data_IF_736994453948
#
_entry.id   IF_736994453948
#
_cell.length_a   1.000
_cell.length_b   1.000
_cell.length_c   1.000
_cell.angle_alpha   90.00
_cell.angle_beta   90.00
_cell.angle_gamma   90.00
#
_symmetry.space_group_name_H-M   'P 1'
#
loop_
_entity.id
_entity.type
_entity.pdbx_description
1 polymer ?
#
# COMPACT_ATOMS: atom_id res chain seq x y z
N UNK A 1 -18.93 9.05 4.08
CA UNK A 1 -20.01 7.44 3.80
C UNK A 1 -19.95 7.18 5.62
N UNK A 2 -21.23 7.36 6.27
CA UNK A 2 -21.55 7.05 7.19
C UNK A 2 -21.53 5.65 7.52
N UNK A 3 -20.49 4.93 8.15
CA UNK A 3 -20.18 3.77 8.67
C UNK A 3 -21.17 3.15 9.70
N UNK A 4 -22.00 2.27 9.07
CA UNK A 4 -23.09 1.75 9.97
C UNK A 4 -22.91 1.41 11.29
N UNK A 5 -23.12 1.87 12.86
CA UNK A 5 -22.54 1.52 14.06
C UNK A 5 -22.82 0.42 14.69
N UNK A 6 -23.61 -0.53 13.92
CA UNK A 6 -23.42 -2.01 14.22
C UNK A 6 -22.87 -2.43 13.47
N UNK A 7 -21.25 -2.13 12.50
CA UNK A 7 -20.85 -3.08 11.36
C UNK A 7 -19.20 -2.60 12.02
N UNK A 8 -18.41 -3.36 12.46
CA UNK A 8 -16.84 -3.35 12.32
C UNK A 8 -16.02 -2.93 11.26
N UNK A 9 -15.47 -2.28 10.69
CA UNK A 9 -14.58 -2.63 9.52
C UNK A 9 -13.34 -3.50 9.98
N UNK A 10 -12.96 -4.25 9.04
CA UNK A 10 -11.94 -5.43 9.73
C UNK A 10 -11.08 -5.10 8.23
N UNK A 11 -10.85 -4.90 7.48
CA UNK A 11 -9.98 -4.55 6.64
C UNK A 11 -10.46 -3.47 5.64
N UNK A 12 -9.68 -2.35 4.71
CA UNK A 12 -10.02 -2.04 3.84
C UNK A 12 -9.18 -1.56 2.78
N UNK A 13 -9.24 -2.16 1.48
CA UNK A 13 -7.94 -2.32 0.51
C UNK A 13 -7.63 -0.72 0.15
N UNK A 14 -8.57 0.22 0.67
CA UNK A 14 -8.43 1.89 0.10
C UNK A 14 -6.95 2.22 1.55
N UNK A 15 -6.71 1.78 2.47
CA UNK A 15 -5.94 2.11 3.45
C UNK A 15 -4.64 1.27 3.70
N UNK A 16 -4.43 0.25 2.32
CA UNK A 16 -3.46 -0.26 2.06
C UNK A 16 -2.06 0.81 1.67
N UNK A 17 -3.01 2.26 0.94
CA UNK A 17 -2.19 2.99 -0.46
C UNK A 17 -2.03 3.90 0.52
N UNK A 18 -2.59 4.18 1.81
CA UNK A 18 -2.21 5.59 2.33
C UNK A 18 -1.04 5.47 3.16
N UNK A 19 -0.82 4.75 3.69
CA UNK A 19 0.62 3.80 4.26
C UNK A 19 1.57 4.05 3.52
N UNK A 20 1.59 4.00 2.02
CA UNK A 20 2.55 4.36 1.45
C UNK A 20 2.95 5.63 0.94
N UNK A 21 1.48 6.08 0.51
CA UNK A 21 1.67 7.76 0.31
C UNK A 21 2.82 8.61 1.12
N UNK A 22 2.75 8.22 2.80
CA UNK A 22 3.07 8.77 3.53
C UNK A 22 4.68 8.44 3.62
N UNK A 23 5.05 7.21 3.19
CA UNK A 23 6.43 6.76 3.05
C UNK A 23 7.06 7.40 2.05
N UNK A 24 6.34 7.14 1.06
CA UNK A 24 7.12 8.43 -0.24
C UNK A 24 7.71 9.95 -0.01
N UNK A 25 6.32 10.82 0.92
CA UNK A 25 6.47 11.46 0.88
C UNK A 25 8.07 12.07 2.02
N UNK A 26 7.75 10.85 3.03
CA UNK A 26 9.21 11.18 3.94
C UNK A 26 10.21 10.78 3.22
N UNK A 27 10.33 10.27 2.29
CA UNK A 27 11.81 9.40 1.40
C UNK A 27 12.47 10.97 0.56
N UNK A 28 11.05 11.73 0.00
CA UNK A 28 10.60 13.26 -0.40
C UNK A 28 11.82 14.20 0.40
N UNK A 29 10.96 14.07 1.39
CA UNK A 29 11.76 15.08 2.45
C UNK A 29 13.09 15.07 2.98
N UNK A 30 13.42 13.59 2.65
CA UNK A 30 14.73 13.28 3.33
C UNK A 30 15.90 13.67 2.38
N UNK A 31 15.23 13.48 1.20
CA UNK A 31 16.28 14.02 -0.33
C UNK A 31 16.75 15.30 -0.35
N UNK A 32 15.78 15.94 0.13
CA UNK A 32 15.62 17.63 0.14
C UNK A 32 16.42 17.95 1.27
N UNK A 33 16.07 17.77 2.45
CA UNK A 33 17.37 17.71 3.80
C UNK A 33 18.84 17.70 3.40
N UNK A 34 19.19 16.53 2.68
CA UNK A 34 20.08 15.78 2.47
C UNK A 34 20.82 16.89 1.11
N UNK A 35 19.72 17.52 0.16
CA UNK A 35 20.63 18.26 -0.28
C UNK A 35 20.82 19.58 0.13
N UNK A 36 20.04 20.24 0.88
CA UNK A 36 20.22 21.20 1.65
C UNK A 36 21.35 21.28 2.09
N UNK A 37 21.70 20.35 3.25
CA UNK A 37 22.88 19.83 3.69
C UNK A 37 24.40 20.31 3.33
N UNK A 38 24.67 19.37 1.98
CA UNK A 38 25.04 19.17 1.04
C UNK A 38 25.73 20.61 0.24
N UNK A 39 24.56 21.23 -0.10
CA UNK A 39 24.86 22.89 -0.64
C UNK A 39 25.51 23.64 0.40
N UNK A 40 24.97 23.91 1.61
CA UNK A 40 25.66 24.73 3.07
C UNK A 40 27.22 23.91 2.86
N UNK A 41 26.95 22.79 3.10
CA UNK A 41 28.68 22.18 3.13
C UNK A 41 30.09 22.74 2.15
N UNK A 42 29.14 23.03 0.70
CA UNK A 42 30.12 23.46 -0.36
C UNK A 42 29.96 24.98 -0.20
N UNK A 43 28.85 25.17 0.02
CA UNK A 43 29.13 26.84 0.02
C UNK A 43 30.00 27.55 1.56
N UNK A 44 30.47 25.87 2.28
CA UNK A 44 31.23 26.61 3.60
C UNK A 44 32.66 26.43 2.81
N UNK A 45 32.80 25.65 2.27
CA UNK A 45 34.08 24.82 1.51
C UNK A 45 34.82 26.06 0.66
N UNK A 46 34.03 26.60 0.16
CA UNK A 46 34.16 28.38 -0.97
C UNK A 46 34.54 28.97 -0.19
N UNK A 47 33.67 29.23 0.88
CA UNK A 47 34.05 30.83 1.79
C UNK A 47 35.08 30.60 2.55
N UNK A 48 35.90 29.32 2.96
CA UNK A 48 36.60 29.24 3.51
C UNK A 48 38.38 28.98 2.83
N UNK A 49 38.04 29.74 1.14
CA UNK A 49 39.53 29.76 0.13
C UNK A 49 40.12 28.62 -0.54
N UNK A 50 39.63 27.31 -0.42
CA UNK A 50 39.64 26.13 -1.09
C UNK A 50 39.33 26.49 -2.27
N UNK A 51 39.22 27.70 -3.05
CA UNK A 51 38.48 27.94 -4.28
C UNK A 51 38.87 27.95 -5.46
N UNK A 52 40.40 27.93 -5.17
CA UNK A 52 41.74 26.83 -6.46
C UNK A 52 41.53 25.90 -6.70
N UNK A 53 41.45 24.86 -5.53
CA UNK A 53 40.39 23.18 -6.02
C UNK A 53 39.64 22.66 -6.12
N UNK A 54 38.67 23.79 -5.82
CA UNK A 54 37.19 23.78 -6.02
C UNK A 54 36.83 23.80 -7.52
N UNK A 55 37.55 25.06 -8.48
CA UNK A 55 37.15 25.27 -9.57
C UNK A 55 38.46 24.27 -10.92
N UNK A 56 38.97 23.58 -10.00
CA UNK A 56 39.66 21.84 -10.81
C UNK A 56 38.42 21.26 -11.63
N UNK A 57 38.70 20.77 -12.58
CA UNK A 57 37.61 20.18 -13.39
C UNK A 57 36.93 19.09 -12.79
N UNK A 58 37.90 18.37 -11.74
CA UNK A 58 36.98 17.86 -10.76
C UNK A 58 36.10 18.34 -9.76
N UNK A 59 35.96 19.43 -9.58
CA UNK A 59 35.39 20.18 -8.81
C UNK A 59 34.11 20.24 -8.85
N UNK A 60 33.93 20.69 -10.53
CA UNK A 60 33.09 20.90 -11.31
C UNK A 60 32.45 19.81 -11.52
N UNK A 61 32.97 19.01 -11.71
CA UNK A 61 32.51 17.82 -12.22
C UNK A 61 31.52 16.89 -11.26
N UNK A 62 32.17 17.35 -9.61
CA UNK A 62 31.14 16.59 -8.65
C UNK A 62 29.67 17.64 -8.29
N UNK A 63 30.05 18.77 -8.62
CA UNK A 63 28.80 19.41 -8.37
C UNK A 63 27.94 19.39 -9.58
N UNK A 64 28.14 18.93 -10.82
CA UNK A 64 27.50 18.64 -11.89
C UNK A 64 27.11 16.93 -11.09
N UNK A 65 27.18 16.30 -10.55
CA UNK A 65 27.25 14.72 -10.62
C UNK A 65 26.25 14.69 -9.49
N UNK A 66 26.53 15.63 -8.52
CA UNK A 66 25.32 15.80 -7.05
C UNK A 66 23.91 16.65 -8.01
N UNK A 67 24.32 17.68 -8.63
CA UNK A 67 22.95 18.13 -9.30
C UNK A 67 21.95 17.26 -9.89
N UNK A 68 22.93 16.26 -11.02
CA UNK A 68 22.29 15.73 -11.89
C UNK A 68 21.45 14.21 -10.82
N UNK A 69 21.90 13.61 -9.58
CA UNK A 69 21.69 13.04 -8.36
C UNK A 69 20.42 13.41 -7.94
N UNK A 70 20.56 14.67 -7.90
CA UNK A 70 19.39 15.38 -7.12
C UNK A 70 17.74 15.39 -7.71
N UNK A 71 18.43 16.52 -8.89
CA UNK A 71 17.05 16.21 -10.29
C UNK A 71 16.46 14.47 -10.59
N UNK A 72 16.94 14.04 -10.71
CA UNK A 72 16.96 12.53 -11.00
C UNK A 72 16.00 11.79 -10.06
N UNK A 73 16.75 12.01 -8.40
CA UNK A 73 16.03 11.68 -6.81
C UNK A 73 14.74 12.87 -7.63
N UNK A 74 14.55 14.06 -7.35
CA UNK A 74 13.00 14.34 -7.03
C UNK A 74 12.21 14.08 -8.35
N UNK A 75 12.70 13.72 -9.67
CA UNK A 75 11.67 13.23 -10.56
C UNK A 75 11.25 11.87 -10.05
N UNK A 76 12.03 11.23 -9.82
CA UNK A 76 11.63 9.42 -9.25
C UNK A 76 10.41 9.85 -7.98
N UNK A 77 11.17 10.58 -7.07
CA UNK A 77 9.55 10.79 -6.18
C UNK A 77 8.35 11.50 -6.46
N UNK A 78 8.43 12.15 -7.26
CA UNK A 78 7.33 13.06 -8.04
C UNK A 78 6.72 11.66 -8.80
N UNK A 79 7.25 11.05 -9.53
CA UNK A 79 6.76 9.90 -9.94
C UNK A 79 6.05 8.81 -9.22
N UNK A 80 7.01 8.42 -7.72
CA UNK A 80 6.18 7.62 -7.08
C UNK A 80 4.89 8.36 -6.34
N UNK A 81 4.62 9.33 -6.09
CA UNK A 81 3.71 9.96 -5.19
C UNK A 81 2.56 10.04 -6.48
N UNK A 82 2.65 10.70 -7.57
CA UNK A 82 1.44 10.69 -8.40
C UNK A 82 1.25 9.29 -8.61
N UNK A 83 1.79 7.94 -9.13
CA UNK A 83 1.54 7.25 -8.90
C UNK A 83 0.74 6.29 -7.83
N UNK A 84 1.08 6.49 -7.16
CA UNK A 84 0.42 5.89 -5.54
C UNK A 84 -0.78 6.88 -5.42
N UNK A 85 -0.62 8.00 -5.51
CA UNK A 85 -2.24 8.65 -5.67
C UNK A 85 -3.42 8.14 -6.50
N UNK A 86 -2.81 8.15 -7.64
CA UNK A 86 -3.66 7.54 -8.59
C UNK A 86 -4.39 5.96 -8.67
N UNK A 87 -3.44 5.77 -7.83
CA UNK A 87 -3.48 3.88 -7.54
C UNK A 87 -4.62 4.00 -6.48
N UNK A 88 -4.32 4.70 -5.24
CA UNK A 88 -5.35 5.09 -4.06
C UNK A 88 -7.06 5.58 -4.60
N UNK A 89 -7.05 6.44 -5.57
CA UNK A 89 -8.21 7.13 -5.98
C UNK A 89 -8.75 6.01 -6.92
N UNK A 90 -7.79 5.20 -7.61
CA UNK A 90 -8.35 3.91 -8.42
C UNK A 90 -8.69 2.87 -7.56
N UNK A 91 -8.52 2.68 -6.55
CA UNK A 91 -8.73 1.59 -5.43
C UNK A 91 -10.12 1.82 -4.58
N UNK A 92 -9.93 3.35 -4.25
CA UNK A 92 -11.27 3.63 -3.56
C UNK A 92 -12.39 3.88 -4.33
N UNK A 93 -12.80 4.10 -5.72
CA UNK A 93 -13.42 4.04 -7.01
C UNK A 93 -14.16 2.70 -7.40
N UNK A 94 -13.09 1.65 -7.27
CA UNK A 94 -13.23 0.49 -7.42
C UNK A 94 -14.40 -0.33 -6.12
N UNK A 95 -13.46 0.09 -4.98
CA UNK A 95 -14.23 -0.74 -3.53
C UNK A 95 -15.84 -0.53 -3.70
N UNK A 96 -15.85 1.18 -3.93
CA UNK A 96 -17.30 1.87 -4.07
C UNK A 96 -17.96 1.18 -5.39
N UNK A 97 -17.58 1.05 -6.04
CA UNK A 97 -18.46 0.55 -6.99
C UNK A 97 -18.41 -1.00 -7.32
N UNK A 98 -17.85 -1.91 -6.48
CA UNK A 98 -17.89 -3.37 -6.30
C UNK A 98 -19.29 -3.52 -6.22
N UNK A 99 -19.38 -4.82 -6.25
CA UNK A 99 -20.42 -5.51 -5.52
C UNK A 99 -20.27 -5.73 -3.97
N UNK A 100 -21.82 -5.91 -3.63
CA UNK A 100 -21.71 -6.29 -2.04
C UNK A 100 -22.68 -7.58 -1.64
N UNK A 101 -22.04 -8.00 -0.81
CA UNK A 101 -22.94 -9.25 -0.64
C UNK A 101 -22.88 -9.30 1.32
N UNK A 102 -24.06 -9.68 1.92
CA UNK A 102 -24.05 -9.48 3.39
C UNK A 102 -24.82 -10.94 3.71
N UNK A 103 -24.29 -11.34 4.99
CA UNK A 103 -24.91 -12.32 5.27
C UNK A 103 -23.96 -13.15 6.48
N UNK A 104 -24.65 -14.45 6.80
CA UNK A 104 -23.98 -15.42 7.55
C UNK A 104 -22.58 -16.65 6.36
N UNK A 105 -21.55 -16.13 7.60
CA UNK A 105 -20.62 -17.03 7.60
C UNK A 105 -20.89 -18.68 6.96
N UNK A 106 -21.19 -19.28 5.57
CA UNK A 106 -21.43 -21.17 5.83
C UNK A 106 -20.59 -21.16 5.31
N UNK A 107 -20.23 -22.73 5.39
CA UNK A 107 -18.80 -23.75 4.72
C UNK A 107 -17.85 -23.33 5.25
N UNK A 108 -17.46 -22.66 6.26
CA UNK A 108 -16.31 -22.22 6.84
C UNK A 108 -15.08 -23.48 6.85
N UNK A 109 -14.12 -23.06 6.03
CA UNK A 109 -12.92 -24.42 6.47
C UNK A 109 -11.93 -23.50 6.19
N UNK A 110 -11.36 -23.42 7.41
CA UNK A 110 -10.25 -22.89 7.93
C UNK A 110 -9.05 -23.56 7.52
N UNK A 111 -7.96 -22.37 7.38
CA UNK A 111 -6.86 -22.63 7.06
C UNK A 111 -6.01 -23.93 8.24
N UNK A 112 -5.36 -25.29 7.54
CA UNK A 112 -4.77 -25.94 8.24
C UNK A 112 -3.55 -25.48 8.76
N UNK A 113 -3.81 -26.11 10.31
CA UNK A 113 -2.01 -25.12 10.88
C UNK A 113 -1.07 -25.17 10.17
N UNK A 114 -0.59 -26.73 9.46
CA UNK A 114 0.35 -27.25 8.80
C UNK A 114 0.32 -26.21 7.22
N UNK A 115 -0.69 -25.24 7.02
CA UNK A 115 -0.29 -24.74 5.48
C UNK A 115 -0.99 -25.52 4.80
N UNK A 116 -0.82 -25.12 3.59
CA UNK A 116 -0.44 -25.84 2.24
C UNK A 116 -1.93 -26.15 1.59
N UNK A 117 -2.92 -25.26 1.87
CA UNK A 117 -4.26 -25.34 1.66
C UNK A 117 -4.94 -23.51 1.72
N UNK A 118 -6.19 -23.39 1.46
CA UNK A 118 -6.52 -22.15 1.35
C UNK A 118 -7.45 -22.08 2.83
N UNK A 119 -8.09 -20.91 3.32
CA UNK A 119 -9.16 -20.53 4.21
C UNK A 119 -10.78 -20.05 2.84
N UNK A 120 -11.49 -21.00 2.88
CA UNK A 120 -12.67 -20.66 1.83
C UNK A 120 -14.10 -20.80 2.55
N UNK A 121 -14.76 -20.10 1.92
CA UNK A 121 -16.58 -19.82 2.74
C UNK A 121 -17.43 -19.20 1.82
N UNK A 122 -18.55 -18.89 2.25
CA UNK A 122 -20.03 -19.28 1.72
C UNK A 122 -20.41 -17.66 2.26
N UNK A 123 -21.21 -17.02 1.68
CA UNK A 123 -21.45 -15.87 2.59
C UNK A 123 -22.91 -15.52 1.41
N UNK A 124 -24.31 -15.73 1.46
CA UNK A 124 -25.44 -15.86 0.56
C UNK A 124 -25.39 -16.39 -0.68
N UNK A 125 -24.80 -17.35 -1.13
CA UNK A 125 -24.27 -18.06 -2.08
C UNK A 125 -23.38 -17.37 -3.18
N UNK A 126 -22.01 -16.62 -2.51
CA UNK A 126 -21.16 -16.00 -3.12
C UNK A 126 -19.54 -16.63 -2.11
N UNK A 127 -18.92 -17.63 -2.93
CA UNK A 127 -17.81 -18.27 -2.28
C UNK A 127 -16.37 -17.56 -2.69
N UNK A 128 -16.00 -17.10 -1.29
CA UNK A 128 -14.41 -16.41 -1.04
C UNK A 128 -13.67 -17.90 -0.45
N UNK A 129 -12.33 -17.38 -0.87
CA UNK A 129 -11.03 -18.42 -1.23
C UNK A 129 -9.79 -17.32 -1.14
N UNK A 130 -8.75 -17.55 0.03
CA UNK A 130 -8.17 -16.66 0.14
C UNK A 130 -6.85 -17.36 1.18
N UNK A 131 -5.76 -16.83 0.79
CA UNK A 131 -4.46 -17.76 1.85
C UNK A 131 -3.45 -16.16 2.25
N UNK A 132 -2.81 -16.26 3.32
CA UNK A 132 -1.96 -15.38 3.67
C UNK A 132 -1.05 -15.20 3.16
N UNK A 133 -0.70 -16.45 2.12
CA UNK A 133 0.63 -16.74 1.39
C UNK A 133 0.27 -15.74 -0.47
N UNK A 134 -1.30 -15.30 0.01
CA UNK A 134 -1.28 -14.89 -1.79
C UNK A 134 -0.66 -13.35 -1.70
N UNK A 135 0.01 -12.81 -2.79
CA UNK A 135 0.25 -11.75 -3.20
C UNK A 135 -0.75 -11.04 -4.02
N UNK A 136 -2.12 -10.43 -2.92
CA UNK A 136 -3.08 -10.02 -3.12
C UNK A 136 -3.30 -8.48 -2.68
N UNK A 137 -3.78 -7.32 -3.13
CA UNK A 137 -4.28 -6.43 -2.66
C UNK A 137 -5.11 -6.72 -2.08
N UNK A 138 -6.47 -7.12 -1.88
CA UNK A 138 -7.28 -7.72 -0.91
C UNK A 138 -6.82 -8.30 0.22
N UNK A 139 -8.18 -8.99 1.02
CA UNK A 139 -8.44 -9.56 2.18
C UNK A 139 -7.35 -10.72 2.07
N UNK A 140 -6.31 -10.94 3.27
CA UNK A 140 -5.70 -12.23 3.04
C UNK A 140 -5.03 -12.76 4.53
N UNK A 141 -5.85 -12.18 5.61
CA UNK A 141 -5.51 -12.90 6.83
C UNK A 141 -6.85 -14.32 7.06
N UNK A 142 -5.83 -15.57 6.76
CA UNK A 142 -6.44 -16.83 7.20
C UNK A 142 -6.65 -16.45 9.03
N UNK A 143 -7.20 -17.78 9.30
CA UNK A 143 -6.87 -17.90 11.02
C UNK A 143 -5.81 -18.28 11.51
N UNK A 144 -4.87 -18.55 10.64
CA UNK A 144 -3.41 -19.13 11.14
C UNK A 144 -3.02 -17.87 11.61
N UNK A 145 -3.06 -16.66 11.36
CA UNK A 145 -2.59 -15.36 10.98
C UNK A 145 -3.32 -14.78 11.97
N UNK A 146 -4.12 -15.32 12.68
CA UNK A 146 -4.99 -14.26 13.33
C UNK A 146 -6.27 -13.55 12.43
N UNK A 147 -6.91 -14.26 11.23
CA UNK A 147 -8.07 -13.60 10.70
C UNK A 147 -9.37 -13.27 11.47
N UNK A 148 -10.62 -12.63 11.39
CA UNK A 148 -11.23 -12.89 12.10
C UNK A 148 -12.62 -13.75 12.00
N UNK A 149 -12.26 -14.18 10.52
CA UNK A 149 -13.58 -15.04 9.90
C UNK A 149 -13.75 -16.27 10.42
N UNK A 150 -14.78 -17.01 10.75
CA UNK A 150 -15.56 -17.98 11.35
C UNK A 150 -16.64 -18.25 10.78
N UNK A 151 -17.03 -19.81 11.06
CA UNK A 151 -18.42 -19.93 11.22
C UNK A 151 -19.68 -19.39 11.43
N UNK A 152 -20.41 -19.38 11.34
CA UNK A 152 -21.55 -18.25 11.76
C UNK A 152 -21.63 -17.10 11.91
N UNK A 153 -20.53 -15.38 11.65
CA UNK A 153 -20.06 -14.62 11.89
C UNK A 153 -20.80 -13.60 10.59
N UNK A 154 -21.92 -13.09 11.41
CA UNK A 154 -22.28 -11.99 10.31
C UNK A 154 -21.65 -10.80 9.20
N UNK A 155 -21.25 -10.86 8.23
CA UNK A 155 -20.54 -10.17 7.76
C UNK A 155 -20.95 -9.19 6.38
N UNK A 156 -20.34 -8.21 6.45
CA UNK A 156 -20.84 -7.39 4.93
C UNK A 156 -19.54 -7.40 4.29
N UNK A 157 -19.25 -7.78 3.15
CA UNK A 157 -18.11 -7.62 1.91
C UNK A 157 -18.29 -7.41 0.44
N UNK A 158 -17.27 -6.42 0.28
CA UNK A 158 -17.30 -5.68 -0.99
C UNK A 158 -16.24 -6.56 -1.85
N UNK A 159 -16.53 -7.03 -2.88
CA UNK A 159 -15.64 -7.67 -3.37
C UNK A 159 -15.44 -7.53 -5.07
N UNK A 160 -14.81 -7.77 -5.94
CA UNK A 160 -14.57 -7.85 -7.31
C UNK A 160 -13.74 -9.66 -7.85
N UNK A 161 -14.08 -9.81 -8.93
CA UNK A 161 -13.63 -10.80 -9.45
C UNK A 161 -12.61 -10.58 -10.24
N UNK A 162 -11.43 -11.45 -10.14
CA UNK A 162 -10.24 -11.19 -10.66
C UNK A 162 -9.71 -12.90 -11.31
N UNK A 163 -8.67 -12.75 -11.70
CA UNK A 163 -8.83 -13.71 -12.56
C UNK A 163 -9.57 -14.86 -13.69
N UNK A 164 -8.59 -16.26 -13.73
CA UNK A 164 -9.26 -17.15 -14.61
C UNK A 164 -8.38 -18.30 -14.09
N UNK A 165 -10.19 -19.63 -13.22
CA UNK A 165 -11.34 -19.12 -13.30
C UNK A 165 -11.63 -17.95 -12.26
N UNK A 166 -12.11 -17.25 -12.63
CA UNK A 166 -12.65 -15.99 -11.60
C UNK A 166 -12.76 -16.20 -10.31
N UNK A 167 -11.66 -15.42 -9.27
CA UNK A 167 -12.16 -15.69 -7.81
C UNK A 167 -12.42 -14.33 -7.26
N UNK A 168 -13.16 -14.13 -6.12
CA UNK A 168 -13.63 -13.34 -5.45
C UNK A 168 -13.34 -12.84 -4.52
N UNK A 169 -11.93 -11.42 -4.86
CA UNK A 169 -11.27 -11.16 -3.79
C UNK A 169 -12.09 -9.84 -2.87
N UNK A 170 -11.74 -9.89 -1.93
CA UNK A 170 -12.14 -9.28 -0.85
C UNK A 170 -11.38 -7.65 -0.77
N UNK A 171 -12.19 -6.70 -1.25
CA UNK A 171 -11.51 -5.25 -0.96
C UNK A 171 -12.22 -4.80 0.62
N UNK A 172 -13.19 -4.98 1.27
CA UNK A 172 -14.00 -4.60 2.43
C UNK A 172 -14.32 -5.61 2.84
N UNK A 173 -14.16 -5.84 4.12
CA UNK A 173 -14.83 -6.65 4.79
C UNK A 173 -15.37 -5.88 6.60
N UNK A 174 -16.59 -6.00 6.71
CA UNK A 174 -17.11 -5.50 7.99
C UNK A 174 -18.00 -6.57 8.67
N UNK A 175 -17.88 -6.59 9.67
CA UNK A 175 -18.13 -7.54 10.58
C UNK A 175 -19.45 -6.86 11.67
N UNK A 176 -20.56 -7.64 11.76
CA UNK A 176 -21.43 -7.00 12.71
C UNK A 176 -21.36 -7.49 14.37
N UNK A 177 -21.18 -6.58 14.93
CA UNK A 177 -20.83 -6.76 16.41
C UNK A 177 -22.63 -6.95 17.31
#
# INVERSE_FOLDING_TARGET
MMSDPSYRLVFDATQKYGDRTALALGFTLAVLVAFVVGAMFVAHAVRRGHHRRFLSGLGVASILLVLLGVVGASLVSVWTVASTTASADGTARAVDASPVVEGVVEDFHPMPSGGHDTERFEVAGVHFEYSHWDMTQGFNQDVTVGGPVRSGLYVRIHYVRFGTPANNVIVRLEVRE
#
